data_IF_604841747612
#
_entry.id   IF_604841747612
#
_cell.length_a   1.000
_cell.length_b   1.000
_cell.length_c   1.000
_cell.angle_alpha   90.00
_cell.angle_beta   90.00
_cell.angle_gamma   90.00
#
_symmetry.space_group_name_H-M   'P 1'
#
loop_
_entity.id
_entity.type
_entity.pdbx_description
1 polymer ?
#
# COMPACT_ATOMS: atom_id res chain seq x y z
N UNK A 1 15.57 -2.95 9.31
CA UNK A 1 14.19 -2.94 8.99
C UNK A 1 13.49 -2.69 10.81
N UNK A 2 12.89 -1.42 10.85
CA UNK A 2 12.04 -1.67 11.86
C UNK A 2 10.02 -1.36 11.23
N UNK A 3 9.42 -2.77 12.61
CA UNK A 3 8.27 -2.58 11.50
C UNK A 3 7.26 -2.29 12.87
N UNK A 4 6.63 -1.21 12.30
CA UNK A 4 5.54 -0.48 13.19
C UNK A 4 4.25 -0.95 13.60
N UNK A 5 3.95 -1.28 14.31
CA UNK A 5 2.57 -1.74 14.25
C UNK A 5 1.62 -1.35 15.31
N UNK A 6 1.99 -0.63 16.20
CA UNK A 6 1.47 -0.26 17.54
C UNK A 6 0.58 0.96 17.39
N UNK A 7 -0.54 0.44 18.18
CA UNK A 7 -1.64 1.20 18.06
C UNK A 7 -2.95 0.13 18.29
N UNK A 8 -3.94 0.64 18.21
CA UNK A 8 -5.32 0.51 19.03
C UNK A 8 -6.63 0.01 17.64
N UNK A 9 -6.97 -1.14 17.84
CA UNK A 9 -8.01 -1.23 16.66
C UNK A 9 -9.24 -1.13 17.15
N UNK A 10 -10.25 -0.64 16.05
CA UNK A 10 -11.47 0.02 16.19
C UNK A 10 -12.50 -0.48 17.11
N UNK A 11 -12.99 0.21 18.03
CA UNK A 11 -14.23 -0.60 19.18
C UNK A 11 -15.28 -0.55 18.10
N UNK A 12 -16.55 -0.80 18.91
CA UNK A 12 -17.76 -0.79 18.15
C UNK A 12 -18.30 1.08 18.68
N UNK A 13 -19.01 1.98 17.82
CA UNK A 13 -19.00 2.79 17.95
C UNK A 13 -18.14 3.62 18.34
N UNK A 14 -16.75 3.38 18.67
CA UNK A 14 -15.83 4.43 17.93
C UNK A 14 -15.74 5.08 16.57
N UNK A 15 -15.53 6.27 16.32
CA UNK A 15 -15.25 6.97 15.69
C UNK A 15 -14.28 7.09 14.54
N UNK A 16 -13.33 7.25 13.46
CA UNK A 16 -12.77 6.97 12.60
C UNK A 16 -11.65 8.01 13.14
N UNK A 17 -11.88 9.32 13.56
CA UNK A 17 -11.19 10.33 13.85
C UNK A 17 -10.51 10.25 15.04
N UNK A 18 -11.39 9.44 15.97
CA UNK A 18 -11.02 9.58 17.43
C UNK A 18 -10.26 8.36 17.55
N UNK A 19 -10.23 7.16 16.63
CA UNK A 19 -9.35 6.14 16.81
C UNK A 19 -7.96 6.94 16.15
N UNK A 20 -8.46 7.42 15.54
CA UNK A 20 -6.99 8.34 14.36
C UNK A 20 -6.17 9.17 15.56
N UNK A 21 -6.96 9.81 16.07
CA UNK A 21 -6.26 10.57 17.23
C UNK A 21 -5.57 10.05 18.28
N UNK A 22 -6.52 8.69 18.77
CA UNK A 22 -5.69 8.19 19.49
C UNK A 22 -4.14 7.27 19.60
N UNK A 23 -4.39 6.72 18.06
CA UNK A 23 -3.04 6.35 17.44
C UNK A 23 -1.91 6.91 17.27
N UNK A 24 -1.82 8.64 16.68
CA UNK A 24 -1.68 9.64 16.34
C UNK A 24 -1.05 9.92 17.47
N UNK A 25 -1.54 10.30 18.95
CA UNK A 25 -0.64 10.42 20.21
C UNK A 25 -0.10 9.58 20.34
N UNK A 26 -0.43 7.96 20.61
CA UNK A 26 0.87 6.67 20.41
C UNK A 26 1.88 6.67 19.87
N UNK A 27 1.97 7.33 18.31
CA UNK A 27 2.79 7.43 17.52
C UNK A 27 4.27 8.68 17.83
N UNK A 28 3.66 9.34 18.27
CA UNK A 28 3.94 10.75 18.76
C UNK A 28 5.33 10.48 20.09
N UNK A 29 4.28 9.49 20.83
CA UNK A 29 5.23 9.00 21.71
C UNK A 29 5.95 8.39 21.67
N UNK A 30 6.05 6.97 20.83
CA UNK A 30 7.10 6.15 20.73
C UNK A 30 8.12 6.15 19.36
N UNK A 31 7.65 7.23 18.73
CA UNK A 31 8.78 7.96 17.39
C UNK A 31 10.07 7.88 17.34
N UNK A 32 9.88 9.12 18.31
CA UNK A 32 11.27 9.75 18.70
C UNK A 32 11.76 8.67 19.65
N UNK A 33 11.55 7.47 20.41
CA UNK A 33 12.10 6.87 21.21
C UNK A 33 13.06 5.79 20.41
N UNK A 34 12.50 5.38 19.21
CA UNK A 34 12.84 4.04 18.28
C UNK A 34 13.64 4.63 17.70
N UNK A 35 13.20 6.02 17.05
CA UNK A 35 14.68 6.88 16.33
C UNK A 35 16.09 6.73 17.01
N UNK A 36 15.79 7.04 18.23
CA UNK A 36 16.80 7.72 18.74
C UNK A 36 17.85 5.76 19.26
N UNK A 37 16.97 4.93 19.56
CA UNK A 37 17.98 3.71 19.25
C UNK A 37 18.52 3.36 17.65
N UNK A 38 17.44 3.47 16.85
CA UNK A 38 17.47 2.96 15.72
C UNK A 38 17.73 3.95 14.19
N UNK A 39 18.64 4.83 14.50
CA UNK A 39 18.30 6.13 13.54
C UNK A 39 19.35 5.65 12.43
N UNK A 40 19.72 4.92 11.77
CA UNK A 40 19.94 4.52 10.07
C UNK A 40 19.13 2.83 9.72
N UNK A 41 18.07 2.79 10.65
CA UNK A 41 16.88 1.68 10.03
C UNK A 41 16.32 2.60 9.15
N UNK A 42 15.66 1.73 8.63
CA UNK A 42 14.59 1.63 7.71
C UNK A 42 13.30 1.21 8.31
N UNK A 43 12.03 2.05 8.40
CA UNK A 43 10.85 1.89 8.68
C UNK A 43 9.64 1.63 8.07
N UNK A 44 9.09 0.92 8.07
CA UNK A 44 7.65 0.02 7.51
C UNK A 44 6.77 0.08 8.63
N UNK A 45 5.89 1.47 8.60
CA UNK A 45 4.60 1.92 9.07
C UNK A 45 3.39 1.08 9.03
N UNK A 46 2.68 0.07 9.26
CA UNK A 46 1.78 -0.66 9.44
C UNK A 46 0.70 -0.02 10.02
N UNK A 47 0.38 0.36 10.67
CA UNK A 47 -0.64 1.04 12.25
C UNK A 47 -1.61 2.03 11.27
N UNK A 48 -2.82 1.81 11.66
CA UNK A 48 -3.93 2.00 10.90
C UNK A 48 -3.90 3.26 12.00
N UNK A 49 -4.76 4.86 10.80
CA UNK A 49 -4.70 4.87 9.74
C UNK A 49 -3.18 5.22 8.99
N UNK A 50 -2.64 4.39 8.11
CA UNK A 50 -1.78 4.24 7.83
C UNK A 50 -0.48 5.59 6.85
N UNK A 51 -1.79 5.96 6.35
CA UNK A 51 -0.86 7.18 5.69
C UNK A 51 -0.78 8.03 6.63
N UNK A 52 -1.88 8.47 7.29
CA UNK A 52 -1.50 9.36 9.01
C UNK A 52 -0.65 9.01 9.62
N UNK A 53 -0.69 7.97 10.05
CA UNK A 53 0.62 7.23 10.92
C UNK A 53 1.83 7.72 10.11
N UNK A 54 2.22 7.17 9.18
CA UNK A 54 3.38 7.38 8.23
C UNK A 54 3.87 8.98 8.27
N UNK A 55 2.98 9.77 7.86
CA UNK A 55 3.04 11.12 8.29
C UNK A 55 3.30 11.84 9.74
N UNK A 56 2.54 11.48 10.29
CA UNK A 56 2.94 11.96 12.00
C UNK A 56 4.39 11.51 12.22
N UNK A 57 4.86 9.90 11.79
CA UNK A 57 6.34 9.15 12.00
C UNK A 57 7.40 10.12 11.12
N UNK A 58 6.98 10.49 10.32
CA UNK A 58 8.18 11.33 9.50
C UNK A 58 8.20 12.58 10.31
N UNK A 59 6.99 13.35 10.50
CA UNK A 59 6.98 14.72 11.02
C UNK A 59 8.06 14.59 12.90
N UNK A 60 7.70 13.29 13.12
CA UNK A 60 7.90 13.47 14.39
C UNK A 60 9.63 12.67 14.91
N UNK A 61 9.81 11.76 14.44
CA UNK A 61 11.03 11.16 14.53
C UNK A 61 11.88 11.32 14.65
N UNK A 62 12.19 12.64 13.03
CA UNK A 62 13.70 12.81 13.04
C UNK A 62 14.31 12.23 12.06
N UNK A 63 14.00 10.74 11.36
CA UNK A 63 14.23 9.86 10.51
C UNK A 63 14.02 10.86 9.75
N UNK A 64 15.27 10.26 8.60
CA UNK A 64 15.14 10.91 6.92
C UNK A 64 13.79 10.16 6.13
N UNK A 65 13.40 10.99 5.80
CA UNK A 65 11.96 10.73 4.75
C UNK A 65 12.29 9.19 4.21
N UNK A 66 13.04 9.08 2.94
CA UNK A 66 13.51 8.31 2.25
C UNK A 66 13.85 6.47 2.91
N UNK A 67 14.23 7.13 4.60
CA UNK A 67 14.39 5.66 5.11
C UNK A 67 12.80 5.45 5.90
N UNK A 68 11.24 6.28 5.62
CA UNK A 68 9.95 5.72 6.06
C UNK A 68 9.27 5.38 5.20
N UNK A 69 8.29 4.19 5.42
CA UNK A 69 7.35 3.86 4.37
C UNK A 69 6.55 3.60 4.93
N UNK A 70 5.08 3.75 4.64
CA UNK A 70 3.74 3.18 4.93
C UNK A 70 3.65 1.66 4.16
N UNK A 71 2.83 1.08 4.38
CA UNK A 71 2.42 -0.08 3.66
C UNK A 71 1.40 0.31 3.07
N UNK A 72 0.91 1.28 3.02
CA UNK A 72 0.15 1.88 1.88
C UNK A 72 -0.90 1.00 1.45
N UNK A 73 -1.14 0.84 0.12
CA UNK A 73 -2.47 -0.23 -0.73
C UNK A 73 -1.49 -1.25 -1.10
N UNK A 74 -0.03 -1.70 -0.66
CA UNK A 74 0.37 -2.96 -1.34
C UNK A 74 -0.83 -4.09 -1.03
N UNK A 75 -1.11 -4.24 0.21
CA UNK A 75 -2.38 -5.39 -0.03
C UNK A 75 -3.60 -5.02 -0.82
N UNK A 76 -3.98 -3.79 -1.07
CA UNK A 76 -4.92 -3.76 -1.77
C UNK A 76 -4.72 -3.88 -3.19
N UNK A 77 -3.64 -4.17 -3.40
CA UNK A 77 -3.14 -3.70 -5.01
C UNK A 77 -3.04 -5.89 -5.16
N UNK A 78 -2.39 -6.19 -4.03
CA UNK A 78 -2.60 -7.69 -4.21
C UNK A 78 -3.90 -8.64 -4.34
N UNK A 79 -4.72 -8.06 -3.67
CA UNK A 79 -6.60 -8.09 -4.03
C UNK A 79 -6.74 -7.65 -5.31
N UNK A 80 -6.78 -6.62 -5.44
CA UNK A 80 -6.98 -6.24 -7.41
C UNK A 80 -6.38 -7.47 -7.97
N UNK A 81 -5.12 -7.31 -8.14
CA UNK A 81 -4.19 -8.62 -8.51
C UNK A 81 -5.00 -10.03 -8.41
N UNK A 82 -5.47 -10.25 -7.39
CA UNK A 82 -6.34 -11.36 -7.17
C UNK A 82 -7.32 -11.65 -7.69
N UNK A 83 -7.97 -10.84 -7.69
CA UNK A 83 -9.68 -10.80 -8.48
C UNK A 83 -9.46 -11.11 -9.52
N UNK A 84 -8.86 -9.95 -10.34
CA UNK A 84 -8.50 -9.82 -12.04
C UNK A 84 -7.73 -11.36 -12.48
N UNK A 85 -7.09 -11.90 -11.87
CA UNK A 85 -6.27 -13.28 -12.00
C UNK A 85 -6.74 -14.41 -11.98
N UNK A 86 -8.38 -14.42 -11.35
CA UNK A 86 -9.00 -15.44 -11.14
C UNK A 86 -9.98 -15.15 -12.03
N UNK A 87 -10.58 -13.69 -12.29
CA UNK A 87 -11.82 -13.38 -13.59
C UNK A 87 -11.36 -13.86 -15.19
N UNK A 88 -9.49 -13.93 -15.22
CA UNK A 88 -8.74 -14.09 -16.58
C UNK A 88 -8.37 -15.39 -16.12
N UNK A 89 -8.26 -16.39 -14.94
CA UNK A 89 -7.94 -17.20 -15.33
C UNK A 89 -6.35 -17.53 -16.01
N UNK A 90 -5.97 -16.47 -15.15
CA UNK A 90 -4.15 -16.14 -15.25
C UNK A 90 -3.21 -15.90 -14.10
N UNK A 91 -1.88 -15.78 -14.25
CA UNK A 91 -1.26 -16.02 -12.73
C UNK A 91 -1.03 -14.60 -12.65
N UNK A 92 -1.15 -14.24 -10.88
CA UNK A 92 -1.14 -13.09 -10.80
C UNK A 92 0.18 -12.20 -11.18
N UNK A 93 1.68 -12.82 -11.44
CA UNK A 93 2.14 -12.05 -11.97
C UNK A 93 2.17 -11.48 -13.03
N UNK A 94 1.30 -11.50 -14.24
CA UNK A 94 1.09 -11.25 -15.39
C UNK A 94 0.49 -10.10 -15.24
N UNK A 95 0.09 -9.48 -13.83
CA UNK A 95 -0.87 -8.32 -14.16
C UNK A 95 -0.14 -6.99 -13.29
N UNK A 96 -0.39 -6.15 -13.87
CA UNK A 96 0.63 -4.85 -13.95
C UNK A 96 -0.47 -4.23 -13.36
N UNK A 97 -1.25 -4.09 -12.74
CA UNK A 97 -2.22 -3.03 -12.04
C UNK A 97 -2.13 -2.70 -10.54
N UNK A 98 -1.96 -1.34 -10.17
CA UNK A 98 -2.17 -1.03 -8.88
C UNK A 98 -3.20 0.13 -8.31
N UNK A 99 -3.25 -0.19 -7.10
CA UNK A 99 -4.47 0.58 -6.08
C UNK A 99 -3.42 1.75 -5.31
N UNK A 100 -3.86 3.47 -5.93
CA UNK A 100 -3.13 3.96 -5.47
C UNK A 100 -4.04 5.07 -4.38
N UNK A 101 -3.42 6.30 -4.16
CA UNK A 101 -4.18 7.38 -3.02
C UNK A 101 -3.96 6.69 -2.15
N UNK A 102 -5.39 7.09 -0.96
CA UNK A 102 -5.42 6.66 0.44
C UNK A 102 -5.54 5.05 0.61
N UNK A 103 -5.02 4.50 1.52
CA UNK A 103 -5.41 3.26 1.92
C UNK A 103 -6.88 3.10 2.84
N UNK A 104 -7.61 3.58 2.35
CA UNK A 104 -8.53 3.63 2.45
C UNK A 104 -9.91 3.97 1.34
N UNK A 105 -11.23 4.35 1.65
CA UNK A 105 -12.17 4.19 0.66
C UNK A 105 -12.34 5.23 -0.68
N UNK A 106 -11.32 6.33 -0.64
CA UNK A 106 -10.97 7.22 -1.27
C UNK A 106 -9.56 6.58 -2.37
N UNK A 107 -9.54 5.25 -2.18
CA UNK A 107 -8.20 4.72 -2.81
C UNK A 107 -8.91 4.62 -4.57
N UNK A 108 -8.14 4.52 -5.67
CA UNK A 108 -8.45 4.24 -6.91
C UNK A 108 -7.43 3.52 -8.03
N UNK A 109 -7.97 2.62 -8.89
CA UNK A 109 -7.01 1.82 -9.69
C UNK A 109 -6.71 3.25 -10.98
N UNK A 110 -5.99 3.68 -11.56
CA UNK A 110 -5.30 4.39 -12.91
C UNK A 110 -5.18 3.13 -13.86
N UNK A 111 -6.72 2.97 -13.98
CA UNK A 111 -7.09 1.69 -15.57
C UNK A 111 -6.13 1.82 -16.46
N UNK A 112 -6.24 2.91 -17.33
CA UNK A 112 -5.56 3.65 -17.89
C UNK A 112 -4.06 3.25 -18.09
N UNK A 113 -3.38 2.92 -16.69
CA UNK A 113 -1.79 2.26 -16.75
C UNK A 113 -2.03 0.54 -16.33
N UNK A 114 -3.47 -0.14 -16.66
CA UNK A 114 -3.23 -1.35 -16.17
C UNK A 114 -3.09 -2.75 -17.33
N UNK A 115 -2.43 -3.17 -17.16
CA UNK A 115 -1.69 -3.94 -18.46
C UNK A 115 -1.44 -5.28 -18.02
N UNK A 116 -1.89 -6.41 -18.98
CA UNK A 116 -1.91 -8.02 -19.07
C UNK A 116 -0.78 -8.52 -20.00
N UNK A 117 0.11 -9.28 -19.67
CA UNK A 117 0.99 -9.70 -20.69
C UNK A 117 1.87 -8.85 -21.69
N UNK A 118 1.33 -7.13 -21.47
CA UNK A 118 2.24 -6.60 -22.26
C UNK A 118 1.15 -5.50 -23.23
N UNK A 119 -0.05 -5.86 -23.09
CA UNK A 119 -1.57 -5.20 -23.69
C UNK A 119 -1.91 -4.28 -22.10
N UNK A 120 -2.91 -3.27 -22.82
CA UNK A 120 -3.61 -2.76 -21.74
C UNK A 120 -4.96 -3.64 -21.80
N UNK A 121 -5.21 -3.27 -20.36
CA UNK A 121 -6.34 -4.51 -19.51
C UNK A 121 -7.62 -4.38 -20.25
N UNK A 122 -7.86 -3.44 -21.35
CA UNK A 122 -8.61 -2.97 -22.01
C UNK A 122 -9.24 -3.95 -23.64
N UNK A 123 -7.42 -4.22 -23.64
CA UNK A 123 -7.24 -4.69 -24.98
C UNK A 123 -7.30 -6.11 -24.75
N UNK A 124 -6.71 -6.04 -23.38
CA UNK A 124 -6.92 -8.23 -22.97
C UNK A 124 -7.93 -8.46 -22.64
N UNK A 125 -8.52 -7.77 -22.15
CA UNK A 125 -10.78 -8.29 -21.68
C UNK A 125 -10.92 -8.43 -23.09
N UNK A 126 -11.08 -7.42 -24.03
CA UNK A 126 -11.52 -7.80 -25.50
C UNK A 126 -11.36 -9.32 -26.41
N UNK A 127 -9.52 -9.03 -26.09
CA UNK A 127 -9.32 -10.19 -26.70
C UNK A 127 -9.98 -11.28 -25.86
N UNK A 128 -10.18 -11.59 -25.08
CA UNK A 128 -10.61 -12.69 -23.60
C UNK A 128 -11.90 -12.65 -24.26
N UNK A 129 -12.71 -11.87 -24.29
CA UNK A 129 -14.25 -11.71 -25.01
C UNK A 129 -14.80 -12.85 -25.83
N UNK A 130 -13.51 -12.35 -27.11
CA UNK A 130 -13.69 -13.03 -28.15
C UNK A 130 -13.82 -14.33 -28.33
N UNK A 131 -12.78 -14.90 -27.01
CA UNK A 131 -12.57 -16.37 -27.41
C UNK A 131 -13.56 -17.05 -26.04
N UNK A 132 -13.93 -16.36 -25.00
CA UNK A 132 -14.86 -16.81 -24.02
C UNK A 132 -16.13 -15.75 -23.77
N UNK A 133 -16.90 -16.37 -24.47
CA UNK A 133 -17.99 -15.25 -24.46
C UNK A 133 -19.14 -15.34 -23.65
N UNK A 134 -19.39 -16.45 -22.45
CA UNK A 134 -19.62 -16.26 -21.47
C UNK A 134 -19.22 -15.04 -20.69
N UNK A 135 -17.81 -14.87 -20.06
CA UNK A 135 -17.35 -14.12 -19.51
C UNK A 135 -17.75 -12.51 -19.75
N UNK A 136 -18.49 -11.83 -18.44
CA UNK A 136 -18.74 -10.80 -18.66
C UNK A 136 -17.98 -9.53 -18.74
N UNK A 137 -18.15 -8.73 -19.67
CA UNK A 137 -17.56 -7.35 -19.13
C UNK A 137 -16.45 -7.34 -18.08
N UNK A 138 -15.67 -6.60 -17.95
CA UNK A 138 -14.98 -5.97 -16.67
C UNK A 138 -16.14 -5.16 -15.82
N UNK A 139 -16.45 -4.99 -14.97
CA UNK A 139 -16.93 -3.87 -14.22
C UNK A 139 -15.96 -3.52 -13.16
N UNK A 140 -15.15 -2.11 -13.66
CA UNK A 140 -14.18 -1.86 -12.50
C UNK A 140 -15.04 -1.22 -11.40
N UNK A 141 -16.17 -0.93 -11.34
CA UNK A 141 -16.63 -0.43 -10.03
C UNK A 141 -16.94 -1.73 -8.88
N UNK A 142 -16.89 -2.82 -9.46
CA UNK A 142 -17.19 -3.78 -8.96
C UNK A 142 -15.87 -4.58 -8.35
N UNK A 143 -15.10 -4.82 -8.75
CA UNK A 143 -13.70 -4.99 -8.51
C UNK A 143 -13.30 -3.65 -7.46
N UNK A 144 -13.35 -2.97 -7.59
CA UNK A 144 -12.80 -1.24 -6.81
C UNK A 144 -13.58 -1.74 -5.47
N UNK A 145 -14.81 -1.89 -5.32
CA UNK A 145 -15.92 -2.30 -4.36
C UNK A 145 -15.10 -3.70 -3.58
N UNK A 146 -14.86 -4.94 -4.04
CA UNK A 146 -14.44 -6.02 -3.73
C UNK A 146 -12.92 -5.39 -3.00
N UNK A 147 -11.63 -4.54 -3.58
CA UNK A 147 -10.94 -4.02 -2.93
C UNK A 147 -11.02 -3.52 -1.70
N UNK A 148 -11.78 -2.54 -1.83
CA UNK A 148 -12.25 -1.66 -0.57
C UNK A 148 -12.72 -2.63 0.54
N UNK A 149 -13.66 -3.38 0.47
CA UNK A 149 -14.62 -4.20 1.40
C UNK A 149 -14.06 -5.43 1.89
N UNK A 150 -12.92 -5.74 1.05
CA UNK A 150 -12.13 -6.97 1.28
C UNK A 150 -11.83 -7.18 3.09
N UNK A 151 -11.40 -5.81 3.77
CA UNK A 151 -10.65 -5.21 4.70
C UNK A 151 -11.76 -5.79 5.51
N UNK A 152 -12.81 -5.88 5.39
CA UNK A 152 -14.63 -5.21 6.45
C UNK A 152 -14.83 -6.64 6.51
N UNK A 153 -14.71 -7.57 5.17
CA UNK A 153 -15.34 -8.99 4.78
C UNK A 153 -14.37 -9.78 5.99
N UNK A 154 -13.34 -9.64 5.80
CA UNK A 154 -12.57 -10.62 6.46
C UNK A 154 -12.77 -9.94 8.44
N UNK A 155 -12.59 -8.93 8.53
CA UNK A 155 -13.30 -8.77 10.26
C UNK A 155 -14.51 -9.35 10.45
N UNK A 156 -15.59 -8.90 9.76
CA UNK A 156 -16.85 -9.45 9.85
C UNK A 156 -16.79 -10.84 10.32
N UNK A 157 -15.99 -11.71 9.65
CA UNK A 157 -16.02 -13.28 9.52
C UNK A 157 -14.49 -14.00 10.84
N UNK A 158 -13.42 -12.78 11.02
CA UNK A 158 -12.92 -13.45 11.74
C UNK A 158 -12.75 -12.60 13.32
N UNK A 159 -13.15 -11.24 12.64
CA UNK A 159 -12.86 -10.64 14.22
C UNK A 159 -11.73 -9.10 13.76
N UNK A 160 -10.92 -10.06 12.96
CA UNK A 160 -9.69 -9.08 13.08
C UNK A 160 -8.65 -9.62 11.58
N UNK A 161 -8.23 -9.10 10.64
CA UNK A 161 -7.62 -9.23 9.58
C UNK A 161 -5.89 -8.84 10.13
N UNK A 162 -5.26 -10.21 9.95
CA UNK A 162 -3.38 -10.04 10.34
C UNK A 162 -2.70 -10.81 9.42
N UNK A 163 -3.12 -12.11 9.06
CA UNK A 163 -2.88 -12.83 8.12
C UNK A 163 -2.05 -12.20 6.37
N UNK A 164 -2.90 -11.71 5.87
CA UNK A 164 -2.55 -11.07 4.21
C UNK A 164 -2.04 -9.83 4.70
N UNK A 165 -1.79 -9.00 5.73
CA UNK A 165 -1.41 -7.65 5.69
C UNK A 165 0.05 -8.04 6.37
N UNK A 166 0.35 -9.50 7.08
CA UNK A 166 1.69 -9.70 7.61
C UNK A 166 2.15 -10.42 6.11
N UNK A 167 1.87 -11.09 5.31
CA UNK A 167 2.39 -11.34 4.10
C UNK A 167 2.80 -10.83 3.11
N UNK A 168 2.22 -9.36 3.00
CA UNK A 168 2.56 -8.08 2.37
C UNK A 168 3.76 -7.28 3.00
N UNK A 169 3.48 -7.37 4.39
CA UNK A 169 4.71 -6.39 4.79
C UNK A 169 6.03 -7.21 4.95
N UNK A 170 5.69 -8.79 5.14
CA UNK A 170 7.11 -9.47 4.91
C UNK A 170 7.86 -9.43 2.87
N UNK A 171 6.31 -9.44 2.21
CA UNK A 171 6.91 -8.82 0.85
C UNK A 171 7.77 -7.77 0.44
N UNK A 172 7.50 -6.55 1.20
CA UNK A 172 7.55 -5.42 1.32
C UNK A 172 9.00 -5.29 1.62
N UNK A 173 9.73 -6.22 3.16
CA UNK A 173 10.57 -6.35 3.79
C UNK A 173 12.01 -7.10 2.68
N UNK A 174 11.19 -8.20 2.43
CA UNK A 174 11.94 -8.94 1.25
C UNK A 174 12.50 -8.45 0.32
N UNK A 175 11.88 -7.33 -0.44
CA UNK A 175 12.04 -6.61 -1.70
C UNK A 175 13.13 -5.44 -0.87
N UNK A 176 12.81 -4.61 0.04
CA UNK A 176 13.54 -3.98 0.60
C UNK A 176 15.06 -4.41 1.11
N UNK A 177 15.31 -5.51 1.24
CA UNK A 177 16.65 -6.26 1.98
C UNK A 177 17.37 -6.90 0.92
N UNK A 178 16.88 -7.20 -0.47
CA UNK A 178 16.71 -7.47 -1.87
C UNK A 178 17.92 -6.35 -2.57
N UNK A 179 17.23 -5.32 -2.01
CA UNK A 179 17.74 -4.21 -2.70
C UNK A 179 17.52 -4.38 -4.49
N UNK A 180 16.05 -4.63 -4.26
CA UNK A 180 15.66 -4.96 -5.72
C UNK A 180 15.10 -3.65 -6.38
N UNK A 181 15.38 -3.74 -7.78
CA UNK A 181 14.29 -2.66 -8.30
C UNK A 181 13.18 -2.66 -8.80
N UNK A 182 12.41 -3.24 -7.56
CA UNK A 182 11.03 -3.47 -7.74
C UNK A 182 10.03 -2.40 -7.55
N UNK A 183 8.83 -2.07 -8.31
CA UNK A 183 8.02 -0.82 -8.16
C UNK A 183 7.02 -1.51 -7.31
N UNK A 184 6.84 -0.91 -5.99
CA UNK A 184 5.70 -1.12 -5.36
C UNK A 184 4.72 -0.10 -4.81
N UNK A 185 3.36 -0.31 -4.86
CA UNK A 185 2.23 0.65 -4.07
C UNK A 185 2.33 1.06 -2.69
N UNK A 186 3.40 1.74 -2.09
CA UNK A 186 3.17 2.40 -0.44
C UNK A 186 3.02 3.81 -0.40
N UNK A 187 2.77 3.96 0.89
CA UNK A 187 2.61 5.24 1.23
C UNK A 187 3.94 6.00 2.04
N UNK A 188 4.29 7.25 0.79
CA UNK A 188 5.44 7.80 1.48
C UNK A 188 4.65 9.57 1.52
N UNK A 189 5.75 10.40 2.09
CA UNK A 189 5.73 11.79 1.94
C UNK A 189 5.49 12.27 0.21
N UNK A 190 4.44 13.20 0.04
CA UNK A 190 4.62 13.54 -1.61
C UNK A 190 4.86 15.32 -0.91
N UNK A 191 5.67 15.87 -2.25
CA UNK A 191 6.30 16.85 -2.25
C UNK A 191 5.89 18.08 -3.51
N UNK A 192 4.67 17.53 -4.13
CA UNK A 192 3.71 18.27 -5.36
C UNK A 192 3.84 16.84 -6.36
N UNK A 193 4.26 16.56 -6.24
CA UNK A 193 3.82 14.97 -7.11
C UNK A 193 2.34 15.00 -7.41
N UNK A 194 1.88 14.78 -8.34
CA UNK A 194 0.16 14.92 -8.77
C UNK A 194 -0.45 16.62 -8.41
N UNK A 195 0.42 17.38 -7.69
CA UNK A 195 0.12 18.49 -7.51
C UNK A 195 -0.52 18.66 -6.12
N UNK A 196 -0.15 17.25 -5.22
CA UNK A 196 0.22 17.28 -3.45
C UNK A 196 0.93 17.41 -3.15
N UNK A 197 1.17 18.28 -1.94
CA UNK A 197 2.03 18.14 -1.14
C UNK A 197 2.09 17.73 0.22
N UNK A 198 2.57 18.22 1.08
CA UNK A 198 2.89 17.81 2.43
C UNK A 198 1.64 16.49 2.82
N UNK A 199 1.64 15.59 2.67
CA UNK A 199 0.52 14.55 2.91
C UNK A 199 1.49 13.13 2.12
N UNK A 200 0.95 12.29 3.30
CA UNK A 200 1.39 10.59 2.89
C UNK A 200 0.72 10.06 1.64
N UNK A 201 0.52 9.92 0.72
CA UNK A 201 -0.09 8.56 0.18
C UNK A 201 0.48 7.70 -0.75
N UNK A 202 -0.21 6.22 -0.87
CA UNK A 202 0.18 5.59 -1.56
C UNK A 202 0.61 5.84 -3.20
N UNK A 203 1.78 5.57 -3.77
CA UNK A 203 2.16 6.15 -4.98
C UNK A 203 2.94 4.96 -5.83
N UNK A 204 3.18 4.93 -6.63
CA UNK A 204 4.04 4.00 -7.77
C UNK A 204 5.59 4.24 -7.25
N UNK A 205 6.51 3.07 -5.76
CA UNK A 205 7.44 3.72 -5.51
C UNK A 205 8.54 3.44 -5.81
N UNK A 206 9.30 3.59 -6.69
CA UNK A 206 10.72 2.57 -7.37
C UNK A 206 11.56 2.78 -6.16
N UNK A 207 11.99 1.56 -5.37
CA UNK A 207 12.95 1.65 -4.39
C UNK A 207 14.34 1.33 -4.86
N UNK A 208 15.07 2.14 -4.99
CA UNK A 208 16.22 1.93 -4.97
C UNK A 208 17.23 2.13 -4.10
N UNK A 209 17.99 1.05 -3.74
CA UNK A 209 18.69 1.09 -2.55
C UNK A 209 19.86 2.67 -2.98
N UNK A 210 20.00 3.19 -1.50
CA UNK A 210 20.82 3.71 -1.52
C UNK A 210 22.09 3.45 -2.13
N UNK A 211 21.98 3.48 -3.17
CA UNK A 211 23.56 2.49 -3.76
C UNK A 211 24.95 3.25 -3.33
N UNK A 212 25.97 2.80 -2.75
CA UNK A 212 27.27 3.76 -2.89
C UNK A 212 28.23 3.98 -4.24
N UNK A 213 27.05 4.01 -5.45
CA UNK A 213 27.84 4.75 -6.66
C UNK A 213 26.45 5.49 -7.03
N UNK A 214 25.71 5.93 -6.38
CA UNK A 214 24.74 6.98 -6.86
C UNK A 214 25.45 8.14 -7.29
N UNK A 215 25.30 8.80 -7.62
CA UNK A 215 26.29 10.20 -7.72
C UNK A 215 25.30 11.45 -6.88
N UNK A 216 24.37 10.95 -6.97
CA UNK A 216 23.46 12.19 -6.45
C UNK A 216 23.92 12.19 -4.71
N UNK A 217 24.19 11.54 -4.10
CA UNK A 217 24.38 11.30 -2.96
C UNK A 217 25.84 12.35 -2.25
N UNK A 218 26.48 13.13 -2.89
CA UNK A 218 27.85 13.88 -2.67
C UNK A 218 27.49 15.05 -2.63
#
# INVERSE_FOLDING_TARGET
IVIITSGIGRKAGQSRIDLAQTNVNIMKDIAPQIAAVAPNALYVIVSNPVDIMTYVFTKVSGIPENQVIGSGTILDTARLRYDLSHRYNIAQKNIHAYVFGEHGDTSFVPWSRAFVAGATLDEFDKIVHEDQKDLQPLDREEVLEYVHTSGSTVIAKKGATFYAVAVSVCRLCSLLLAASDTIVSVSTMLHGEYGVEDVCLSTCLLYTSPSPRDPKTS
#
